data_IF_650382928044
#
_entry.id   IF_650382928044
#
_cell.length_a   1.000
_cell.length_b   1.000
_cell.length_c   1.000
_cell.angle_alpha   90.00
_cell.angle_beta   90.00
_cell.angle_gamma   90.00
#
_symmetry.space_group_name_H-M   'P 1'
#
loop_
_entity.id
_entity.type
_entity.pdbx_description
1 polymer ?
#
# COMPACT_ATOMS: atom_id res chain seq x y z
N UNK A 1 0.25 64.37 24.06
CA UNK A 1 0.80 63.11 24.08
C UNK A 1 0.21 62.49 22.89
N UNK A 2 2.04 62.33 22.01
CA UNK A 2 1.41 61.62 21.05
C UNK A 2 2.13 60.21 20.80
N UNK A 3 0.99 59.25 20.41
CA UNK A 3 1.25 57.97 20.40
C UNK A 3 2.14 57.65 18.82
N UNK A 4 3.26 56.66 19.19
CA UNK A 4 4.14 56.40 18.37
C UNK A 4 3.55 55.03 18.21
N UNK A 5 3.38 54.65 17.01
CA UNK A 5 3.31 53.29 16.39
C UNK A 5 3.68 53.03 15.64
N UNK A 6 4.49 51.83 16.53
CA UNK A 6 5.76 50.63 16.09
C UNK A 6 5.15 50.11 14.35
N UNK A 7 5.86 50.52 13.11
CA UNK A 7 5.64 49.78 12.00
C UNK A 7 6.27 48.50 11.93
N UNK A 8 5.56 47.36 11.71
CA UNK A 8 6.57 45.89 11.97
C UNK A 8 6.92 45.96 10.37
N UNK A 9 8.02 45.72 9.90
CA UNK A 9 8.77 45.17 8.89
C UNK A 9 8.05 44.09 8.72
N UNK A 10 7.30 44.20 7.65
CA UNK A 10 6.72 42.03 7.33
C UNK A 10 7.35 42.32 6.22
N UNK A 11 8.53 41.47 6.31
CA UNK A 11 9.33 40.77 4.60
C UNK A 11 8.51 40.06 4.06
N UNK A 12 8.53 40.48 3.11
CA UNK A 12 7.50 40.33 1.41
C UNK A 12 7.96 38.64 1.19
N UNK A 13 6.66 37.95 1.58
CA UNK A 13 7.02 36.24 0.76
C UNK A 13 8.11 36.41 -0.15
N UNK A 14 9.13 35.34 -0.47
CA UNK A 14 10.54 35.41 -0.79
C UNK A 14 9.41 34.67 -2.57
N UNK A 15 9.13 35.24 -3.80
CA UNK A 15 8.71 34.57 -5.14
C UNK A 15 8.89 33.18 -4.99
N UNK A 16 8.17 32.51 -5.00
CA UNK A 16 8.15 31.05 -5.52
C UNK A 16 9.09 31.66 -7.03
N UNK A 17 10.45 31.36 -7.26
CA UNK A 17 10.85 31.50 -8.53
C UNK A 17 10.07 30.03 -9.46
N UNK A 18 9.02 30.52 -10.42
CA UNK A 18 8.68 29.59 -11.20
C UNK A 18 9.16 28.75 -11.92
N UNK A 19 9.11 27.73 -11.42
CA UNK A 19 10.36 26.26 -12.24
C UNK A 19 9.65 26.54 -13.72
N UNK A 20 10.75 26.91 -14.60
CA UNK A 20 9.91 26.64 -15.78
C UNK A 20 9.19 25.45 -16.06
N UNK A 21 8.26 25.18 -17.27
CA UNK A 21 7.28 24.29 -17.75
C UNK A 21 8.25 22.71 -17.53
N UNK A 22 7.74 21.50 -17.09
CA UNK A 22 8.61 20.59 -17.50
C UNK A 22 8.98 20.48 -19.08
N UNK A 23 10.35 20.86 -19.05
CA UNK A 23 10.97 20.59 -20.45
C UNK A 23 11.67 18.88 -20.54
N UNK A 24 11.46 18.48 -20.85
CA UNK A 24 11.34 16.93 -22.00
C UNK A 24 12.54 16.41 -21.29
N UNK A 25 12.44 15.65 -20.00
CA UNK A 25 13.40 14.78 -19.28
C UNK A 25 13.54 13.98 -20.37
N UNK A 26 15.21 13.77 -20.26
CA UNK A 26 15.79 12.55 -20.81
C UNK A 26 14.83 11.17 -20.61
N UNK A 27 14.42 10.37 -21.81
CA UNK A 27 13.94 9.25 -21.73
C UNK A 27 14.59 7.95 -20.61
N UNK A 28 15.38 8.15 -20.89
CA UNK A 28 16.93 7.35 -20.20
C UNK A 28 16.62 7.51 -18.53
N UNK A 29 16.04 8.82 -18.28
CA UNK A 29 16.25 9.28 -16.92
C UNK A 29 14.74 8.69 -15.92
N UNK A 30 13.69 9.05 -17.20
CA UNK A 30 12.48 8.88 -16.99
C UNK A 30 12.50 7.10 -16.69
N UNK A 31 12.95 6.24 -17.32
CA UNK A 31 13.45 5.08 -17.20
C UNK A 31 13.94 4.54 -16.10
N UNK A 32 14.88 5.10 -15.51
CA UNK A 32 15.42 5.13 -14.57
C UNK A 32 14.59 5.26 -13.06
N UNK A 33 14.09 6.63 -13.59
CA UNK A 33 13.71 6.85 -12.03
C UNK A 33 12.02 5.61 -12.31
N UNK A 34 12.00 5.40 -12.98
CA UNK A 34 10.89 3.89 -12.56
C UNK A 34 10.80 2.66 -12.52
N UNK A 35 11.86 2.35 -12.81
CA UNK A 35 13.25 1.30 -12.59
C UNK A 35 13.03 1.50 -10.96
N UNK A 36 14.21 2.28 -10.52
CA UNK A 36 14.01 2.92 -9.08
C UNK A 36 12.33 2.66 -8.36
N UNK A 37 11.88 3.18 -8.72
CA UNK A 37 10.12 3.03 -8.00
C UNK A 37 9.52 1.95 -8.17
N UNK A 38 9.65 0.50 -8.62
CA UNK A 38 9.22 -0.32 -8.90
C UNK A 38 10.37 -1.31 -8.04
N UNK A 39 10.88 -1.01 -7.25
CA UNK A 39 12.14 -1.67 -6.16
C UNK A 39 12.13 -0.72 -4.55
N UNK A 40 11.17 0.73 -4.59
CA UNK A 40 10.98 1.03 -3.75
C UNK A 40 10.01 1.13 -3.05
N UNK A 41 10.03 1.22 -1.41
CA UNK A 41 9.16 1.03 -0.18
C UNK A 41 9.30 2.46 0.09
N UNK A 42 7.93 2.52 0.59
CA UNK A 42 7.50 3.78 1.41
C UNK A 42 7.18 3.21 2.56
N UNK A 43 7.36 3.52 3.72
CA UNK A 43 7.30 3.34 5.46
C UNK A 43 6.73 4.60 6.07
N UNK A 44 5.86 4.58 6.31
CA UNK A 44 4.74 5.84 7.16
C UNK A 44 4.56 5.16 8.65
N UNK A 45 4.49 6.52 9.25
CA UNK A 45 4.00 6.27 10.47
C UNK A 45 5.68 5.45 11.26
N UNK A 46 6.69 5.68 11.09
CA UNK A 46 7.99 5.26 12.46
C UNK A 46 8.07 6.63 12.49
N UNK A 47 8.89 6.42 14.05
CA UNK A 47 9.00 7.70 14.65
C UNK A 47 10.43 8.48 14.48
N UNK A 48 10.37 9.41 14.34
CA UNK A 48 11.59 10.11 14.36
C UNK A 48 13.15 9.79 15.12
N UNK A 49 14.10 9.57 14.84
CA UNK A 49 15.21 9.48 15.66
C UNK A 49 15.53 10.90 16.45
N UNK A 50 15.57 11.05 17.80
CA UNK A 50 16.48 12.15 19.02
C UNK A 50 17.43 12.55 18.81
N UNK A 51 18.15 11.28 17.91
CA UNK A 51 19.75 11.67 17.94
C UNK A 51 20.29 12.87 17.44
N UNK A 52 21.05 13.43 18.13
CA UNK A 52 21.73 15.00 17.88
C UNK A 52 22.22 15.11 16.53
N UNK A 53 23.17 14.52 16.10
CA UNK A 53 23.59 14.10 14.86
C UNK A 53 23.03 13.64 13.53
N UNK A 54 22.68 14.48 12.80
CA UNK A 54 22.21 14.06 11.59
C UNK A 54 22.90 12.35 10.97
N UNK A 55 24.00 12.38 11.01
CA UNK A 55 24.31 10.85 10.61
C UNK A 55 24.23 9.70 11.76
N UNK A 56 23.78 9.66 12.81
CA UNK A 56 23.45 9.12 13.80
C UNK A 56 21.85 8.70 13.13
N UNK A 57 21.03 9.54 13.75
CA UNK A 57 19.89 9.71 12.82
C UNK A 57 20.05 9.24 11.51
N UNK A 58 20.59 8.96 10.48
CA UNK A 58 20.54 8.17 9.20
C UNK A 58 21.03 7.08 9.52
N UNK A 59 21.42 6.67 10.49
CA UNK A 59 22.17 5.04 10.65
C UNK A 59 20.96 4.61 11.80
N UNK A 60 20.46 5.19 12.40
CA UNK A 60 18.88 4.77 13.40
C UNK A 60 18.20 4.41 11.99
N UNK A 61 17.77 5.62 11.06
CA UNK A 61 16.76 4.98 10.24
C UNK A 61 16.86 3.68 9.53
N UNK A 62 18.04 3.24 9.22
CA UNK A 62 18.62 2.55 8.51
C UNK A 62 18.49 1.06 9.19
N UNK A 63 18.70 1.32 10.83
CA UNK A 63 18.75 0.39 11.60
C UNK A 63 17.45 -0.45 11.76
N UNK A 64 16.59 0.49 11.47
CA UNK A 64 14.71 0.17 12.13
C UNK A 64 14.11 -0.06 10.40
N UNK A 65 15.28 0.45 9.64
CA UNK A 65 14.64 -0.21 7.71
C UNK A 65 14.97 -1.81 7.91
N UNK A 66 16.68 -2.69 8.61
CA UNK A 66 17.22 -3.64 8.25
C UNK A 66 16.09 -4.12 9.39
N UNK A 67 15.66 -3.72 10.36
CA UNK A 67 15.11 -5.04 11.54
C UNK A 67 13.76 -5.13 11.07
N UNK A 68 12.74 -4.01 9.93
CA UNK A 68 11.59 -4.49 9.85
C UNK A 68 11.48 -5.35 8.11
N UNK A 69 12.69 -5.35 7.77
CA UNK A 69 12.76 -6.70 6.67
C UNK A 69 13.33 -7.45 7.38
N UNK A 70 14.20 -8.06 8.28
CA UNK A 70 14.40 -9.10 9.07
C UNK A 70 13.05 -10.11 9.24
N UNK A 71 11.84 -8.93 10.27
CA UNK A 71 10.35 -9.25 10.13
C UNK A 71 9.56 -9.97 9.45
N UNK A 72 9.69 -9.23 8.00
CA UNK A 72 9.21 -9.75 6.67
C UNK A 72 10.02 -10.71 6.10
N UNK A 73 10.83 -11.19 6.87
CA UNK A 73 11.74 -12.93 6.23
C UNK A 73 12.69 -12.05 4.54
N UNK A 74 13.39 -11.09 4.65
CA UNK A 74 13.53 -10.64 3.54
C UNK A 74 15.33 -10.21 3.37
N UNK A 75 15.66 -11.41 3.01
CA UNK A 75 17.07 -11.73 2.71
C UNK A 75 17.69 -10.32 1.79
N UNK A 76 17.60 -8.92 2.40
CA UNK A 76 18.09 -7.54 1.72
C UNK A 76 18.83 -6.60 2.33
N UNK A 77 20.11 -6.28 1.81
CA UNK A 77 20.39 -5.22 2.38
C UNK A 77 19.53 -3.82 1.48
N UNK A 78 19.30 -2.49 2.08
CA UNK A 78 18.63 -1.75 1.02
C UNK A 78 19.61 -1.22 0.40
N UNK A 79 19.72 -0.64 -0.58
CA UNK A 79 20.57 0.18 -1.58
C UNK A 79 20.26 1.57 -1.00
N UNK A 80 19.46 2.18 -0.40
CA UNK A 80 19.43 3.91 -0.20
C UNK A 80 18.26 3.36 0.91
N UNK A 81 18.53 4.16 1.78
CA UNK A 81 17.14 4.83 3.04
C UNK A 81 17.26 6.18 3.31
N UNK A 82 16.15 6.82 3.06
CA UNK A 82 16.44 8.50 3.58
C UNK A 82 14.55 8.53 4.55
N UNK A 83 14.45 9.52 4.77
CA UNK A 83 13.05 10.21 4.85
C UNK A 83 12.93 11.16 4.07
N UNK A 84 11.99 11.60 3.61
CA UNK A 84 10.86 12.47 2.52
C UNK A 84 10.69 13.41 3.22
N UNK A 85 10.76 14.82 2.59
CA UNK A 85 10.49 16.00 2.79
C UNK A 85 11.27 17.11 3.70
N UNK A 86 11.37 17.73 4.26
CA UNK A 86 11.97 18.98 5.13
C UNK A 86 11.99 18.43 6.45
N UNK A 87 12.87 18.41 7.32
CA UNK A 87 12.54 17.98 8.95
C UNK A 87 11.78 19.50 9.39
N UNK A 88 10.77 19.44 10.14
CA UNK A 88 9.96 20.50 10.53
C UNK A 88 10.09 19.59 12.52
N UNK A 89 10.64 20.67 13.24
CA UNK A 89 10.27 19.92 14.89
C UNK A 89 8.59 19.88 15.06
N UNK A 90 7.89 21.22 14.42
CA UNK A 90 6.50 21.37 14.53
C UNK A 90 5.61 20.13 14.28
N UNK A 91 6.15 19.54 13.39
CA UNK A 91 5.47 18.31 13.27
C UNK A 91 4.89 17.64 13.64
N UNK A 92 3.39 17.32 13.77
CA UNK A 92 3.29 15.95 14.84
C UNK A 92 3.11 14.63 14.07
N UNK A 93 3.43 14.46 12.59
CA UNK A 93 3.45 13.31 12.01
C UNK A 93 4.51 12.78 11.52
N UNK A 94 5.48 11.93 12.02
CA UNK A 94 6.89 11.67 11.29
C UNK A 94 6.66 11.13 9.84
N UNK A 95 8.03 11.90 9.20
CA UNK A 95 8.26 11.92 7.78
C UNK A 95 7.88 10.21 7.39
N UNK A 96 7.88 10.04 5.77
CA UNK A 96 7.58 8.78 5.22
C UNK A 96 8.96 8.81 5.17
N UNK A 97 10.02 7.52 5.59
CA UNK A 97 11.04 6.62 4.95
C UNK A 97 10.94 5.86 3.74
N UNK A 98 11.40 6.31 2.65
CA UNK A 98 11.98 5.47 1.49
C UNK A 98 13.07 5.02 1.86
N UNK A 99 12.79 3.82 1.09
CA UNK A 99 13.43 1.80 1.27
C UNK A 99 13.38 1.88 -0.14
N UNK A 100 14.96 1.43 -0.98
CA UNK A 100 15.95 1.03 -2.24
C UNK A 100 15.95 0.01 -1.93
N UNK A 101 15.20 -0.84 -2.59
CA UNK A 101 15.50 -2.67 -2.42
C UNK A 101 16.76 -2.33 -3.74
N UNK A 102 17.31 -3.76 -3.60
CA UNK A 102 18.52 -3.87 -4.57
C UNK A 102 17.73 -4.17 -5.90
N UNK A 103 16.65 -4.72 -5.93
CA UNK A 103 15.62 -5.39 -6.65
C UNK A 103 14.07 -5.61 -6.77
N UNK A 104 13.39 -5.64 -7.65
CA UNK A 104 11.65 -5.57 -7.71
C UNK A 104 11.44 -6.87 -6.67
N UNK A 105 11.91 -7.69 -7.20
CA UNK A 105 11.46 -9.08 -5.97
C UNK A 105 11.57 -9.12 -4.67
N UNK A 106 12.89 -8.38 -4.01
CA UNK A 106 12.74 -7.93 -3.13
C UNK A 106 11.61 -7.05 -2.24
N UNK A 107 11.23 -5.97 -3.51
CA UNK A 107 9.72 -5.23 -2.73
C UNK A 107 8.82 -6.44 -2.98
N UNK A 108 8.83 -7.22 -3.66
CA UNK A 108 6.99 -7.92 -3.71
C UNK A 108 7.40 -8.77 -2.65
N UNK A 109 8.42 -9.33 -2.18
CA UNK A 109 8.69 -9.80 -1.04
C UNK A 109 8.53 -9.49 -0.04
N UNK A 110 9.20 -7.96 0.48
CA UNK A 110 8.50 -7.48 1.42
C UNK A 110 7.18 -6.88 1.35
N UNK A 111 6.31 -6.45 0.56
CA UNK A 111 5.17 -5.97 0.35
C UNK A 111 4.14 -7.71 0.66
N UNK A 112 4.48 -8.52 0.33
CA UNK A 112 3.56 -9.71 0.57
C UNK A 112 3.96 -10.49 1.91
N UNK A 113 5.74 -9.94 2.95
CA UNK A 113 5.48 -10.59 3.99
C UNK A 113 4.80 -9.48 4.63
N UNK A 114 4.72 -8.18 4.75
CA UNK A 114 3.86 -7.35 5.50
C UNK A 114 2.37 -7.52 5.34
N UNK A 115 1.72 -7.96 4.61
CA UNK A 115 0.91 -8.15 4.60
C UNK A 115 0.54 -9.53 5.35
N UNK A 116 1.39 -10.61 5.87
CA UNK A 116 0.99 -11.67 6.76
C UNK A 116 1.16 -10.71 7.88
N UNK A 117 2.27 -10.45 8.14
CA UNK A 117 3.10 -9.95 9.13
C UNK A 117 1.81 -8.67 10.13
N UNK A 118 1.55 -7.40 9.43
CA UNK A 118 1.67 -6.49 9.68
C UNK A 118 0.55 -6.22 11.00
N UNK A 119 -0.14 -7.33 11.41
CA UNK A 119 -1.30 -7.53 12.46
C UNK A 119 -0.01 -7.85 13.94
N UNK A 120 1.05 -8.54 13.97
CA UNK A 120 2.02 -8.86 14.20
C UNK A 120 3.13 -7.93 14.66
N UNK A 121 3.58 -7.05 13.70
CA UNK A 121 4.30 -6.14 13.71
C UNK A 121 3.70 -4.79 14.35
N UNK A 122 2.49 -4.70 14.00
CA UNK A 122 1.49 -2.98 15.18
C UNK A 122 1.50 -3.77 16.64
N UNK A 123 1.18 -4.90 17.03
CA UNK A 123 1.27 -4.79 18.21
C UNK A 123 2.35 -4.30 18.75
N UNK A 124 3.69 -4.15 18.43
CA UNK A 124 4.72 -3.72 18.71
C UNK A 124 4.38 -2.14 18.99
N UNK A 125 4.78 -1.25 20.08
CA UNK A 125 4.98 -0.13 20.39
C UNK A 125 4.92 0.63 19.03
N UNK A 126 6.63 0.81 19.46
CA UNK A 126 7.40 1.91 18.35
C UNK A 126 6.56 1.22 16.92
N UNK A 127 5.89 0.24 16.18
CA UNK A 127 5.84 0.02 15.19
C UNK A 127 3.87 -0.16 15.02
N UNK A 128 3.16 0.00 16.11
CA UNK A 128 1.24 0.50 15.75
C UNK A 128 1.16 1.37 14.95
N UNK A 129 1.82 2.29 14.18
CA UNK A 129 1.44 2.97 13.40
C UNK A 129 2.40 2.84 12.09
N UNK A 130 2.99 1.73 11.90
CA UNK A 130 3.21 1.55 10.78
C UNK A 130 2.81 0.92 9.57
N UNK A 131 3.18 1.59 8.43
CA UNK A 131 2.11 1.31 7.23
C UNK A 131 3.43 1.20 6.33
N UNK A 132 3.00 -0.22 5.30
CA UNK A 132 4.10 -0.18 3.86
C UNK A 132 3.37 -0.01 3.22
N UNK A 133 3.83 0.40 1.94
CA UNK A 133 3.29 0.46 0.57
C UNK A 133 4.44 0.25 -0.33
N UNK A 134 4.48 0.28 -1.93
CA UNK A 134 4.92 0.39 -2.84
C UNK A 134 5.33 2.32 -3.14
N UNK A 135 6.05 2.89 -3.87
CA UNK A 135 6.22 4.10 -4.36
C UNK A 135 5.30 3.99 -5.53
N UNK A 136 4.83 4.66 -5.52
CA UNK A 136 3.82 5.11 -6.28
C UNK A 136 3.85 6.51 -7.42
N UNK A 137 3.41 6.51 -8.19
CA UNK A 137 3.43 7.91 -8.55
C UNK A 137 2.74 8.81 -8.17
N UNK A 138 2.75 10.42 -8.59
CA UNK A 138 2.27 11.41 -8.29
C UNK A 138 0.53 11.50 -8.31
N UNK A 139 -0.02 10.98 -9.34
CA UNK A 139 -1.22 10.40 -9.81
C UNK A 139 -1.73 9.48 -8.88
N UNK A 140 -1.28 8.26 -8.78
CA UNK A 140 -1.50 6.96 -8.18
C UNK A 140 -1.48 7.73 -6.22
N UNK A 141 -0.77 7.80 -6.19
CA UNK A 141 -1.02 8.85 -4.25
C UNK A 141 -2.33 9.59 -4.23
N UNK A 142 -2.35 10.51 -5.06
CA UNK A 142 -3.83 11.39 -5.07
C UNK A 142 -4.93 10.90 -4.95
N UNK A 143 -4.85 9.00 -6.10
CA UNK A 143 -5.66 8.74 -6.27
C UNK A 143 -6.19 7.44 -5.32
N UNK A 144 -4.89 7.50 -4.77
CA UNK A 144 -4.92 6.42 -3.20
C UNK A 144 -5.66 7.27 -2.52
N UNK A 145 -5.03 8.30 -2.25
CA UNK A 145 -5.51 9.50 -0.73
C UNK A 145 -6.89 9.74 -0.68
N UNK A 146 -7.63 9.92 -2.15
CA UNK A 146 -8.61 9.98 -2.48
C UNK A 146 -9.73 8.99 -2.31
N UNK A 147 -9.21 7.91 -2.66
CA UNK A 147 -10.01 6.78 -1.99
C UNK A 147 -10.10 6.17 -0.69
N UNK A 148 -8.92 6.67 0.16
CA UNK A 148 -8.65 6.87 1.65
C UNK A 148 -10.05 7.74 2.09
N UNK A 149 -9.74 8.66 1.76
CA UNK A 149 -10.82 9.70 2.00
C UNK A 149 -12.51 9.52 2.00
N UNK A 150 -12.59 8.97 0.91
CA UNK A 150 -14.14 8.28 0.46
C UNK A 150 -14.38 7.18 1.42
N UNK A 151 -13.34 6.36 1.58
CA UNK A 151 -14.15 5.34 2.62
C UNK A 151 -14.34 6.05 4.16
N UNK A 152 -13.33 6.64 4.50
CA UNK A 152 -13.68 7.49 5.70
C UNK A 152 -15.26 8.09 5.75
N UNK A 153 -15.08 8.96 5.09
CA UNK A 153 -16.29 9.70 4.61
C UNK A 153 -17.61 8.47 4.87
N UNK A 154 -17.62 7.38 3.90
CA UNK A 154 -18.64 6.18 4.25
C UNK A 154 -18.57 5.57 5.21
N UNK A 155 -17.69 5.51 6.09
CA UNK A 155 -17.74 4.96 7.87
C UNK A 155 -18.47 5.79 8.48
N UNK A 156 -18.12 6.99 8.10
CA UNK A 156 -18.54 7.80 8.81
C UNK A 156 -20.01 8.47 8.67
N UNK A 157 -20.59 8.22 7.98
CA UNK A 157 -21.79 8.29 7.95
C UNK A 157 -22.71 7.45 8.97
N UNK A 158 -23.77 8.49 9.49
CA UNK A 158 -24.62 7.73 10.39
C UNK A 158 -25.15 6.65 9.66
N UNK A 159 -25.16 4.92 10.71
CA UNK A 159 -26.02 4.34 10.12
C UNK A 159 -27.23 4.77 10.25
N UNK A 160 -28.12 5.19 9.08
CA UNK A 160 -29.55 5.51 9.19
C UNK A 160 -30.43 4.29 10.81
N UNK A 161 -30.98 4.98 11.49
CA UNK A 161 -31.73 4.03 12.38
C UNK A 161 -32.85 2.90 11.77
N UNK A 162 -32.22 1.51 12.07
CA UNK A 162 -32.87 0.39 11.79
C UNK A 162 -33.86 0.69 12.05
N UNK A 163 -35.22 1.01 10.66
CA UNK A 163 -36.60 0.79 10.36
C UNK A 163 -37.30 -0.41 10.75
N UNK A 164 -37.71 -0.39 12.06
CA UNK A 164 -38.15 -1.04 13.23
C UNK A 164 -39.30 -1.52 12.22
N UNK A 165 -39.40 -2.44 11.39
CA UNK A 165 -40.73 -3.46 10.67
C UNK A 165 -42.01 -3.36 12.12
N UNK A 166 -42.54 -2.87 11.87
CA UNK A 166 -43.75 -3.14 13.04
C UNK A 166 -44.42 -4.26 12.45
N UNK A 167 -44.62 -5.39 12.97
CA UNK A 167 -45.41 -6.51 12.30
C UNK A 167 -46.67 -6.41 12.80
N UNK A 168 -47.89 -6.36 11.80
CA UNK A 168 -48.97 -6.61 11.67
C UNK A 168 -49.85 -7.79 11.58
N UNK A 169 -50.26 -8.69 12.50
CA UNK A 169 -51.02 -9.91 11.62
C UNK A 169 -52.14 -9.65 10.96
N UNK A 170 -52.43 -11.02 10.44
CA UNK A 170 -53.37 -11.27 10.35
C UNK A 170 -52.89 -12.73 8.41
N UNK A 171 -54.13 -13.82 8.14
CA UNK A 171 -53.56 -14.78 8.12
C UNK A 171 -52.79 -15.24 6.84
N UNK A 172 -52.64 -16.26 6.54
CA UNK A 172 -52.14 -16.85 5.46
C UNK A 172 -53.08 -17.69 3.95
N UNK A 173 -52.57 -17.91 2.94
CA UNK A 173 -52.91 -19.54 3.27
C UNK A 173 -50.88 -19.53 2.00
N UNK A 174 -50.58 -20.46 2.29
CA UNK A 174 -49.59 -21.93 1.57
C UNK A 174 -49.31 -21.70 0.22
N UNK A 175 -48.12 -21.68 0.18
CA UNK A 175 -47.58 -22.61 -1.18
C UNK A 175 -46.24 -22.81 -0.72
N UNK A 176 -45.23 -23.85 -0.91
CA UNK A 176 -44.83 -24.85 -1.64
C UNK A 176 -42.76 -24.91 -0.79
N UNK A 177 -42.33 -25.60 -0.39
CA UNK A 177 -41.07 -25.58 -0.22
C UNK A 177 -39.98 -25.73 -1.55
N UNK A 178 -38.92 -25.06 -1.67
CA UNK A 178 -37.50 -25.61 -2.26
C UNK A 178 -36.06 -24.73 -1.64
N UNK A 179 -34.98 -25.43 -1.77
CA UNK A 179 -33.86 -25.62 -1.03
C UNK A 179 -33.22 -24.11 -1.35
N UNK A 180 -32.83 -23.53 -0.02
CA UNK A 180 -31.56 -22.38 -0.33
C UNK A 180 -30.50 -22.77 -1.06
N UNK A 181 -30.00 -21.77 -1.59
CA UNK A 181 -28.49 -21.40 -2.43
C UNK A 181 -28.42 -19.82 -1.90
N UNK A 182 -26.78 -20.28 -1.24
CA UNK A 182 -25.76 -18.97 -0.82
C UNK A 182 -25.99 -18.24 -1.87
N UNK A 183 -25.88 -16.88 -1.35
CA UNK A 183 -25.56 -15.70 -2.35
C UNK A 183 -24.10 -15.33 -2.01
N UNK A 184 -23.12 -15.56 -3.33
CA UNK A 184 -21.53 -15.35 -3.39
C UNK A 184 -21.80 -13.87 -3.98
N UNK A 185 -21.29 -12.57 -2.78
CA UNK A 185 -20.92 -11.60 -3.36
C UNK A 185 -19.60 -10.86 -4.26
N UNK A 186 -20.39 -10.22 -4.96
CA UNK A 186 -19.25 -10.02 -6.22
C UNK A 186 -17.58 -9.55 -5.59
N UNK A 187 -16.50 -10.30 -6.11
CA UNK A 187 -15.57 -9.25 -6.69
C UNK A 187 -15.23 -9.04 -7.72
N UNK A 188 -15.47 -8.18 -8.78
CA UNK A 188 -14.54 -8.26 -9.98
C UNK A 188 -13.47 -7.78 -9.55
N UNK A 189 -12.83 -9.06 -10.06
CA UNK A 189 -11.46 -8.88 -10.83
C UNK A 189 -11.82 -9.14 -12.66
N UNK A 190 -10.98 -7.97 -13.08
CA UNK A 190 -10.97 -8.22 -14.75
C UNK A 190 -10.41 -9.67 -15.37
N UNK A 191 -11.42 -10.31 -15.97
CA UNK A 191 -11.01 -11.39 -16.30
C UNK A 191 -9.59 -11.57 -17.18
N UNK A 192 -8.90 -10.88 -17.17
CA UNK A 192 -7.18 -10.73 -17.97
C UNK A 192 -6.50 -11.24 -16.22
N UNK A 193 -6.67 -10.51 -15.05
CA UNK A 193 -6.25 -10.75 -14.03
C UNK A 193 -6.26 -11.75 -13.53
N UNK A 194 -7.39 -12.64 -13.73
CA UNK A 194 -7.87 -14.16 -12.95
C UNK A 194 -6.75 -15.17 -14.24
N UNK A 195 -6.83 -14.87 -15.11
CA UNK A 195 -6.26 -15.70 -16.21
C UNK A 195 -4.87 -15.57 -16.17
N UNK A 196 -4.35 -14.44 -15.67
CA UNK A 196 -2.43 -14.24 -15.57
C UNK A 196 -2.38 -14.73 -14.12
N UNK A 197 -3.49 -14.72 -13.32
CA UNK A 197 -2.94 -15.43 -12.32
C UNK A 197 -2.77 -17.34 -11.95
N UNK A 198 -3.76 -17.34 -13.45
CA UNK A 198 -4.06 -19.51 -13.42
C UNK A 198 -2.92 -19.63 -13.89
N UNK A 199 -1.96 -18.86 -14.91
CA UNK A 199 -0.91 -18.70 -15.47
C UNK A 199 0.56 -19.03 -14.68
N UNK A 200 0.00 -17.97 -13.74
CA UNK A 200 1.83 -17.91 -12.61
C UNK A 200 1.50 -18.95 -11.76
N UNK A 201 0.61 -19.45 -11.28
CA UNK A 201 0.62 -20.88 -10.33
C UNK A 201 0.96 -21.89 -11.47
N UNK A 202 -0.12 -21.77 -12.94
CA UNK A 202 0.65 -23.29 -13.21
C UNK A 202 2.15 -23.41 -13.54
N UNK A 203 2.81 -22.35 -14.55
CA UNK A 203 4.09 -22.05 -14.47
C UNK A 203 4.80 -22.61 -13.47
N UNK A 204 4.55 -22.00 -11.85
CA UNK A 204 5.10 -22.36 -10.50
C UNK A 204 5.09 -23.54 -10.79
N UNK A 205 4.20 -24.62 -10.45
CA UNK A 205 3.81 -25.75 -10.59
C UNK A 205 4.92 -26.33 -11.43
N UNK A 206 4.71 -26.33 -12.81
CA UNK A 206 5.82 -27.07 -13.65
C UNK A 206 6.91 -26.78 -13.95
N UNK A 207 7.41 -25.77 -12.68
CA UNK A 207 8.88 -25.98 -12.69
C UNK A 207 9.34 -26.00 -11.32
N UNK A 208 8.73 -27.41 -10.73
CA UNK A 208 8.99 -28.23 -9.41
C UNK A 208 9.34 -29.49 -10.06
N UNK A 209 9.89 -30.11 -8.97
CA UNK A 209 10.33 -31.46 -9.52
C UNK A 209 9.23 -32.47 -9.70
N UNK A 210 8.75 -33.35 -10.72
CA UNK A 210 7.34 -33.86 -11.00
C UNK A 210 7.04 -34.87 -9.28
N UNK A 211 5.80 -34.62 -9.42
CA UNK A 211 5.40 -35.60 -7.85
C UNK A 211 4.35 -36.00 -7.96
N UNK A 212 3.59 -37.13 -7.93
CA UNK A 212 2.13 -37.36 -7.73
C UNK A 212 0.96 -36.59 -8.05
N UNK A 213 1.53 -35.53 -6.56
CA UNK A 213 0.81 -34.65 -6.32
C UNK A 213 0.79 -33.58 -6.78
N UNK A 214 1.75 -32.85 -7.31
CA UNK A 214 1.86 -31.95 -8.55
C UNK A 214 1.12 -32.17 -9.83
N UNK A 215 1.55 -33.72 -10.38
CA UNK A 215 0.88 -34.12 -11.69
C UNK A 215 -0.69 -33.85 -11.38
N UNK A 216 -1.31 -34.37 -10.57
CA UNK A 216 -2.81 -33.99 -10.38
C UNK A 216 -3.45 -32.82 -10.42
N UNK A 217 -2.52 -32.17 -9.81
CA UNK A 217 -2.82 -30.51 -9.21
C UNK A 217 -2.68 -29.36 -10.57
N UNK A 218 -1.95 -30.22 -11.68
CA UNK A 218 -1.98 -29.94 -13.27
C UNK A 218 -3.17 -30.09 -13.48
N UNK A 219 -3.56 -31.65 -13.79
CA UNK A 219 -4.30 -32.44 -14.42
C UNK A 219 -5.42 -31.55 -14.09
N UNK A 220 -5.79 -31.31 -12.88
CA UNK A 220 -6.84 -30.51 -11.99
C UNK A 220 -7.30 -28.83 -12.74
N UNK A 221 -6.11 -27.85 -12.93
CA UNK A 221 -6.16 -27.12 -13.44
C UNK A 221 -6.54 -26.81 -15.02
N UNK A 222 -5.63 -27.56 -15.52
CA UNK A 222 -6.08 -28.14 -16.98
C UNK A 222 -7.16 -28.34 -17.67
N UNK A 223 -8.31 -29.33 -16.71
CA UNK A 223 -9.46 -29.92 -16.74
C UNK A 223 -10.57 -28.88 -16.16
N UNK A 224 -10.43 -28.04 -15.01
CA UNK A 224 -11.22 -26.74 -15.27
C UNK A 224 -11.17 -25.62 -15.74
N UNK A 225 -9.82 -25.14 -16.65
CA UNK A 225 -9.92 -23.80 -17.13
C UNK A 225 -9.41 -24.36 -18.28
N UNK A 226 -9.81 -25.26 -18.72
CA UNK A 226 -9.41 -25.51 -20.33
C UNK A 226 -9.19 -24.62 -21.61
N UNK A 227 -10.26 -22.91 -21.42
CA UNK A 227 -9.91 -21.85 -22.46
C UNK A 227 -9.07 -20.87 -22.15
N UNK A 228 -8.17 -21.20 -21.14
CA UNK A 228 -6.69 -21.04 -20.72
C UNK A 228 -5.44 -21.34 -21.28
N UNK A 229 -5.52 -22.78 -21.76
CA UNK A 229 -4.65 -24.06 -21.65
C UNK A 229 -4.83 -23.97 -22.93
N UNK A 230 -5.88 -24.62 -23.86
CA UNK A 230 -6.13 -24.90 -25.15
C UNK A 230 -5.85 -23.51 -25.82
N UNK A 231 -4.66 -23.34 -26.80
CA UNK A 231 -4.43 -22.53 -28.15
C UNK A 231 -4.59 -23.11 -28.76
#
# INVERSE_FOLDING_TARGET
MKRRTNATNITPPRAIRSMAPAQDLDPNTVALAEQERHRTLVLLGLPESAAALPSERVQEDRKVATKILDHLDVEAEPTAVFRLGRYDPQRTTPRPLKVVMPTPTHQHMALGGWKRERARLRSQQNLARLFVRPALTKEQLKEEYEARVRKRQQNQAPMAPATQLSQTNAPTPVVEEGPNQKTSEDISKSPEVFNNTILVCYEALSSLPPTDKIVQQIQSLEKQYPHIFNK
#
